data_IF_647675107408
#
_entry.id   IF_647675107408
#
_cell.length_a   1.000
_cell.length_b   1.000
_cell.length_c   1.000
_cell.angle_alpha   90.00
_cell.angle_beta   90.00
_cell.angle_gamma   90.00
#
_symmetry.space_group_name_H-M   'P 1'
#
loop_
_entity.id
_entity.type
_entity.pdbx_description
1 polymer ?
#
# COMPACT_ATOMS: atom_id res chain seq x y z
N UNK A 1 15.15 23.98 -12.98
CA UNK A 1 15.22 22.92 -14.34
C UNK A 1 14.65 21.90 -14.75
N UNK A 2 13.61 21.62 -15.67
CA UNK A 2 12.34 21.26 -15.59
C UNK A 2 13.41 19.49 -15.88
N UNK A 3 13.27 18.71 -14.84
CA UNK A 3 13.79 17.10 -15.02
C UNK A 3 13.16 16.66 -16.49
N UNK A 4 13.95 16.23 -17.19
CA UNK A 4 13.76 15.43 -18.72
C UNK A 4 12.61 14.81 -18.29
N UNK A 5 11.11 14.32 -18.10
CA UNK A 5 10.36 13.17 -18.19
C UNK A 5 10.86 12.04 -18.46
N UNK A 6 11.29 10.98 -17.18
CA UNK A 6 11.61 9.66 -17.69
C UNK A 6 10.74 9.08 -18.93
N UNK A 7 11.30 8.26 -19.77
CA UNK A 7 10.75 7.42 -20.70
C UNK A 7 9.61 6.52 -20.13
N UNK A 8 9.56 6.10 -18.96
CA UNK A 8 9.32 5.14 -17.93
C UNK A 8 9.08 5.44 -17.03
N UNK A 9 7.95 7.04 -16.94
CA UNK A 9 7.68 7.18 -15.59
C UNK A 9 7.00 6.14 -14.81
N UNK A 10 7.67 6.12 -13.17
CA UNK A 10 6.73 5.07 -12.21
C UNK A 10 7.59 5.32 -11.26
N UNK A 11 6.33 5.09 -9.77
CA UNK A 11 6.85 5.04 -8.36
C UNK A 11 6.21 4.43 -7.75
N UNK A 12 6.99 3.61 -6.81
CA UNK A 12 6.38 2.37 -5.75
C UNK A 12 5.41 3.11 -5.12
N UNK A 13 3.78 2.61 -5.54
CA UNK A 13 2.99 2.91 -4.69
C UNK A 13 2.65 2.56 -3.11
N UNK A 14 2.88 1.18 -3.76
CA UNK A 14 2.66 0.03 -2.58
C UNK A 14 4.31 -0.83 -1.95
N UNK A 15 4.48 -0.51 -1.26
CA UNK A 15 5.68 -1.02 -0.80
C UNK A 15 5.73 -1.08 0.70
N UNK A 16 6.43 -2.29 1.64
CA UNK A 16 6.70 -2.54 2.56
C UNK A 16 8.03 -2.46 3.13
N UNK A 17 8.26 -1.42 4.41
CA UNK A 17 9.36 -1.34 4.65
C UNK A 17 9.83 -2.44 5.80
N UNK A 18 10.65 -2.70 6.62
CA UNK A 18 11.41 -3.13 7.76
C UNK A 18 10.29 -3.03 8.98
N UNK A 19 9.39 -2.12 9.22
CA UNK A 19 8.50 -1.73 9.89
C UNK A 19 6.95 -2.64 9.74
N UNK A 20 6.60 -3.60 8.50
CA UNK A 20 5.75 -4.23 8.52
C UNK A 20 6.69 -5.63 9.26
N UNK A 21 7.04 -5.30 10.77
CA UNK A 21 7.59 -6.66 11.09
C UNK A 21 7.41 -7.74 11.01
N UNK A 22 6.39 -8.90 10.55
CA UNK A 22 6.48 -10.09 10.13
C UNK A 22 6.84 -10.22 9.01
N UNK A 23 7.42 -9.40 7.64
CA UNK A 23 7.39 -10.13 6.71
C UNK A 23 8.53 -8.95 5.70
N UNK A 24 8.04 -7.80 6.22
CA UNK A 24 9.05 -6.65 5.20
C UNK A 24 10.56 -6.59 5.50
N UNK A 25 10.91 -6.70 4.53
CA UNK A 25 13.09 -6.97 4.92
C UNK A 25 13.48 -5.35 4.14
N UNK A 26 12.62 -4.51 2.98
CA UNK A 26 13.56 -3.21 3.25
C UNK A 26 13.58 -2.23 3.90
N UNK A 27 15.03 -2.00 4.09
CA UNK A 27 15.65 -1.04 4.61
C UNK A 27 15.31 0.11 4.10
N UNK A 28 14.74 1.26 5.03
CA UNK A 28 14.49 2.44 4.71
C UNK A 28 15.37 3.51 3.08
N UNK A 29 16.65 3.24 4.23
CA UNK A 29 17.95 3.99 3.56
C UNK A 29 18.33 3.39 1.84
N UNK A 30 18.82 2.20 1.78
CA UNK A 30 18.92 1.29 0.94
C UNK A 30 17.32 1.48 -0.31
N UNK A 31 16.30 1.39 0.22
CA UNK A 31 15.16 1.50 -0.42
C UNK A 31 15.27 2.72 -1.18
N UNK A 32 15.44 3.85 -0.68
CA UNK A 32 15.57 5.43 -1.00
C UNK A 32 16.56 5.39 -2.32
N UNK A 33 17.43 4.97 -1.61
CA UNK A 33 18.79 4.72 -2.71
C UNK A 33 19.09 4.12 -4.14
N UNK A 34 17.96 3.07 -3.70
CA UNK A 34 17.64 1.93 -4.94
C UNK A 34 16.71 2.88 -6.40
N UNK A 35 15.60 3.80 -5.75
CA UNK A 35 14.77 3.92 -5.98
C UNK A 35 15.47 5.82 -6.94
N UNK A 36 16.37 6.30 -6.38
CA UNK A 36 17.11 6.99 -6.49
C UNK A 36 17.92 6.63 -7.92
N UNK A 37 18.41 5.82 -7.91
CA UNK A 37 19.83 4.63 -8.82
C UNK A 37 18.96 4.84 -10.06
N UNK A 38 17.55 4.10 -9.65
CA UNK A 38 16.79 3.75 -11.07
C UNK A 38 15.79 4.73 -11.74
N UNK A 39 16.04 5.98 -11.22
CA UNK A 39 15.63 7.26 -11.76
C UNK A 39 14.04 7.34 -11.50
N UNK A 40 13.57 7.00 -10.49
CA UNK A 40 12.47 7.03 -9.95
C UNK A 40 12.66 8.62 -8.78
N UNK A 41 11.68 9.21 -8.56
CA UNK A 41 11.88 10.78 -7.99
C UNK A 41 11.03 10.45 -6.79
N UNK A 42 10.17 9.40 -6.52
CA UNK A 42 8.91 8.68 -5.51
C UNK A 42 9.04 7.93 -5.22
N UNK A 43 8.80 7.59 -3.44
CA UNK A 43 8.18 6.17 -3.30
C UNK A 43 6.93 6.23 -2.15
N UNK A 44 6.56 4.96 -2.00
CA UNK A 44 5.81 4.86 -0.52
C UNK A 44 6.26 4.01 0.31
N UNK A 45 5.78 4.31 1.52
CA UNK A 45 5.83 3.44 2.36
C UNK A 45 4.46 2.71 2.85
N UNK A 46 3.79 1.65 3.09
CA UNK A 46 2.82 1.07 3.35
C UNK A 46 2.78 -0.20 3.96
N UNK A 47 3.16 0.36 5.03
CA UNK A 47 3.71 -0.80 6.09
C UNK A 47 2.07 -1.39 6.62
N UNK A 48 2.43 -2.87 7.17
CA UNK A 48 0.69 -3.13 7.22
C UNK A 48 0.31 -2.39 9.05
N UNK A 49 -0.80 -2.04 9.02
CA UNK A 49 -1.57 -1.58 9.79
C UNK A 49 -1.03 -0.56 10.37
N UNK A 50 -0.07 0.36 10.16
CA UNK A 50 0.41 1.22 11.01
C UNK A 50 1.46 2.12 10.29
N UNK A 51 1.94 3.32 10.81
CA UNK A 51 3.18 4.41 10.31
C UNK A 51 4.53 4.79 11.08
N UNK A 52 4.93 3.49 11.47
CA UNK A 52 5.76 3.42 12.52
C UNK A 52 7.14 4.17 11.77
N UNK A 53 7.51 3.52 10.59
CA UNK A 53 8.84 4.68 9.73
C UNK A 53 8.22 5.45 9.15
N UNK A 54 7.19 6.26 9.69
CA UNK A 54 6.89 7.55 8.71
C UNK A 54 7.88 8.20 8.22
N UNK A 55 8.35 8.31 9.63
CA UNK A 55 8.95 10.06 10.20
C UNK A 55 10.24 9.83 9.37
N UNK A 56 11.23 7.80 9.41
CA UNK A 56 12.47 8.28 8.98
C UNK A 56 11.92 8.19 7.77
N UNK A 57 11.41 7.60 6.68
CA UNK A 57 10.85 7.46 5.56
C UNK A 57 11.11 8.86 4.58
N UNK A 58 9.94 10.17 5.44
CA UNK A 58 10.00 11.48 5.53
C UNK A 58 11.48 12.12 5.28
N UNK A 59 12.66 12.04 6.44
CA UNK A 59 13.75 12.15 6.28
C UNK A 59 14.73 11.82 5.46
N UNK A 60 14.67 10.60 5.24
CA UNK A 60 15.95 9.80 4.31
C UNK A 60 15.50 10.94 2.58
N UNK A 61 13.98 10.32 2.31
CA UNK A 61 14.05 11.03 1.19
C UNK A 61 14.10 12.16 0.96
N UNK A 62 14.02 12.99 2.07
CA UNK A 62 13.65 14.55 1.84
C UNK A 62 15.14 14.71 1.94
N UNK A 63 16.42 13.99 2.35
CA UNK A 63 18.01 14.41 2.28
C UNK A 63 18.26 13.69 0.87
N UNK A 64 17.89 12.83 0.70
CA UNK A 64 17.85 12.27 -0.96
C UNK A 64 17.19 13.00 -2.18
N UNK A 65 16.37 14.09 -2.35
CA UNK A 65 15.72 14.70 -3.06
C UNK A 65 14.95 14.23 -3.84
N UNK A 66 14.37 12.89 -3.04
CA UNK A 66 13.13 12.19 -3.40
C UNK A 66 11.75 12.77 -2.46
N UNK A 67 10.58 12.16 -3.04
CA UNK A 67 9.44 13.04 -2.89
C UNK A 67 8.76 11.71 -1.70
N UNK A 68 8.55 11.69 -0.64
CA UNK A 68 8.29 10.70 0.43
C UNK A 68 6.78 11.16 0.52
N UNK A 69 6.10 9.58 0.08
CA UNK A 69 4.49 9.15 0.30
C UNK A 69 4.42 8.49 1.08
N UNK A 70 4.08 8.86 2.28
CA UNK A 70 3.15 8.23 2.92
C UNK A 70 2.39 7.82 3.51
N UNK A 71 2.17 5.85 3.65
CA UNK A 71 0.97 5.94 3.61
C UNK A 71 0.66 4.45 4.49
N UNK A 72 -0.14 3.71 4.66
CA UNK A 72 -0.46 2.67 5.25
C UNK A 72 -1.45 1.69 4.55
N UNK A 73 -1.01 0.35 4.64
CA UNK A 73 -1.52 -0.74 3.70
C UNK A 73 -2.52 -0.92 5.37
N UNK A 74 -3.63 -0.39 5.08
CA UNK A 74 -4.75 -0.69 6.41
C UNK A 74 -5.26 -2.12 6.06
N UNK A 75 -5.53 -2.48 7.56
CA UNK A 75 -6.45 -3.80 7.92
C UNK A 75 -7.93 -2.98 8.02
N UNK A 76 -8.79 -3.74 7.12
CA UNK A 76 -10.51 -2.95 7.37
C UNK A 76 -11.04 -3.79 7.70
N UNK A 77 -12.14 -4.17 8.86
CA UNK A 77 -12.70 -4.50 9.00
C UNK A 77 -13.75 -5.08 8.39
N UNK A 78 -14.74 -6.65 7.81
CA UNK A 78 -15.85 -6.43 7.24
C UNK A 78 -17.12 -6.07 7.89
N UNK A 79 -17.06 -5.51 8.68
CA UNK A 79 -18.22 -4.71 9.63
C UNK A 79 -17.54 -3.66 10.16
N UNK A 80 -18.19 -3.34 11.74
CA UNK A 80 -17.68 -2.77 12.47
C UNK A 80 -16.52 -2.90 13.25
N UNK A 81 -15.19 -1.55 13.42
CA UNK A 81 -13.90 -2.37 13.79
C UNK A 81 -13.99 -2.79 14.84
N UNK A 82 -14.79 -2.43 15.92
CA UNK A 82 -15.01 -3.12 17.65
C UNK A 82 -15.88 -4.73 17.53
N UNK A 83 -16.22 -5.09 16.68
CA UNK A 83 -16.61 -6.40 16.09
C UNK A 83 -15.37 -7.37 16.14
N UNK A 84 -16.01 -8.47 17.21
CA UNK A 84 -14.86 -9.81 16.87
C UNK A 84 -15.47 -10.99 17.03
N UNK A 85 -16.18 -11.29 15.91
CA UNK A 85 -16.96 -12.52 15.44
C UNK A 85 -16.44 -13.15 14.35
N UNK A 86 -15.02 -12.83 13.62
CA UNK A 86 -14.17 -13.96 12.84
C UNK A 86 -13.76 -14.93 13.57
N UNK A 87 -14.07 -15.86 13.22
CA UNK A 87 -13.38 -17.36 13.84
C UNK A 87 -11.96 -17.78 12.95
N UNK A 88 -11.27 -16.96 12.49
CA UNK A 88 -10.11 -16.78 11.59
C UNK A 88 -9.31 -15.31 11.50
N UNK A 89 -8.19 -15.62 11.52
CA UNK A 89 -7.70 -14.25 11.15
C UNK A 89 -7.86 -13.51 9.81
N UNK A 90 -7.86 -14.32 9.02
CA UNK A 90 -7.95 -13.76 7.36
C UNK A 90 -10.05 -13.77 7.32
N UNK A 91 -10.24 -14.10 7.95
CA UNK A 91 -11.88 -13.38 7.66
C UNK A 91 -11.77 -12.29 8.65
N UNK A 92 -11.21 -12.01 9.72
CA UNK A 92 -11.27 -10.47 10.73
C UNK A 92 -11.11 -9.12 9.99
N UNK A 93 -10.40 -9.34 8.61
CA UNK A 93 -10.25 -8.30 8.08
C UNK A 93 -9.68 -8.52 6.37
N UNK A 94 -9.83 -6.78 5.78
CA UNK A 94 -9.05 -6.81 4.01
C UNK A 94 -7.78 -6.25 4.38
N UNK A 95 -7.18 -5.73 2.94
CA UNK A 95 -6.30 -5.25 3.07
C UNK A 95 -6.53 -4.05 1.90
N UNK A 96 -5.90 -2.61 2.35
CA UNK A 96 -6.91 -1.53 1.77
C UNK A 96 -5.17 0.00 1.42
N UNK A 97 -4.72 -0.13 0.40
CA UNK A 97 -3.45 0.99 0.53
C UNK A 97 -4.47 2.32 0.83
N UNK A 98 -3.70 3.07 1.44
CA UNK A 98 -4.18 4.66 1.37
C UNK A 98 -2.49 5.36 1.91
N UNK A 99 -2.50 6.33 0.88
CA UNK A 99 -1.34 7.42 0.65
C UNK A 99 -1.94 8.65 0.94
N UNK A 100 -1.41 9.42 2.04
CA UNK A 100 -1.27 10.06 1.99
C UNK A 100 -1.12 11.70 1.52
N UNK A 101 -2.01 12.08 0.44
CA UNK A 101 -1.57 13.54 -0.53
C UNK A 101 -1.17 14.52 0.17
N UNK A 102 -1.26 15.15 1.41
CA UNK A 102 -0.61 16.17 1.60
C UNK A 102 -0.48 16.31 3.15
N UNK A 103 -0.88 17.30 3.86
CA UNK A 103 -0.55 17.17 5.76
C UNK A 103 -1.85 16.71 6.34
N UNK A 104 -2.88 17.19 5.73
CA UNK A 104 -4.17 17.24 6.26
C UNK A 104 -4.68 15.12 6.25
N UNK A 105 -4.17 15.07 5.14
CA UNK A 105 -4.32 13.59 4.84
C UNK A 105 -3.13 12.51 5.86
N UNK A 106 -2.17 13.33 6.03
CA UNK A 106 -0.76 12.14 6.70
C UNK A 106 -1.63 12.68 8.48
N UNK A 107 -1.79 13.41 9.01
CA UNK A 107 -2.43 13.52 10.26
C UNK A 107 -4.02 12.51 10.06
N UNK A 108 -4.89 12.64 9.38
CA UNK A 108 -6.09 11.65 9.02
C UNK A 108 -5.56 10.15 9.36
N UNK A 109 -4.38 9.40 7.99
CA UNK A 109 -3.96 8.43 8.66
C UNK A 109 -3.22 7.87 9.85
N UNK A 110 -2.40 8.92 10.45
CA UNK A 110 -1.97 9.15 12.24
C UNK A 110 -3.46 8.76 12.76
N UNK A 111 -4.24 9.80 12.61
CA UNK A 111 -5.76 8.78 13.36
C UNK A 111 -6.37 7.73 13.21
N UNK A 112 -6.83 7.42 12.30
CA UNK A 112 -6.93 5.93 11.82
C UNK A 112 -5.97 4.63 12.29
N UNK A 113 -4.84 5.12 11.92
CA UNK A 113 -3.56 4.09 12.67
C UNK A 113 -3.99 3.66 14.25
N UNK A 114 -4.09 5.29 14.84
CA UNK A 114 -4.34 5.33 16.54
C UNK A 114 -5.22 4.22 16.27
N UNK A 115 -6.64 4.68 16.13
CA UNK A 115 -7.80 4.08 16.36
C UNK A 115 -8.26 2.67 16.23
N UNK A 116 -7.29 2.28 14.89
CA UNK A 116 -7.57 0.44 14.63
C UNK A 116 -6.49 0.67 15.78
N UNK A 117 -5.50 0.90 16.73
CA UNK A 117 -4.75 -0.14 17.78
C UNK A 117 -5.73 0.06 19.01
N UNK A 118 -6.56 1.54 19.24
CA UNK A 118 -7.05 2.01 20.25
C UNK A 118 -8.11 0.96 20.52
N UNK A 119 -9.44 0.98 19.56
CA UNK A 119 -10.72 0.73 19.60
C UNK A 119 -10.63 -0.95 18.44
N UNK A 120 -9.58 -0.69 17.34
CA UNK A 120 -10.19 -1.82 16.17
C UNK A 120 -9.41 -3.16 16.43
N UNK A 121 -8.47 -3.01 17.45
CA UNK A 121 -7.74 -4.01 17.74
C UNK A 121 -8.24 -5.75 18.01
N UNK A 122 -8.09 -6.22 17.04
CA UNK A 122 -8.85 -7.70 17.20
C UNK A 122 -7.32 -8.75 16.98
N UNK A 123 -7.02 -9.52 15.87
CA UNK A 123 -6.03 -9.96 15.21
C UNK A 123 -5.01 -9.22 14.89
N UNK A 124 -5.22 -8.13 14.42
CA UNK A 124 -4.74 -6.96 13.20
C UNK A 124 -5.14 -5.78 14.12
N UNK A 125 -4.26 -4.48 14.12
CA UNK A 125 -4.97 -3.04 14.31
C UNK A 125 -6.11 -2.95 12.91
N UNK A 126 -7.53 -3.16 13.17
CA UNK A 126 -8.26 -2.72 12.12
C UNK A 126 -9.49 -1.22 11.77
N UNK A 127 -9.62 -0.94 10.94
CA UNK A 127 -10.43 0.58 10.47
C UNK A 127 -11.62 -0.52 10.15
N UNK A 128 -12.77 0.43 9.74
CA UNK A 128 -13.45 0.19 8.98
C UNK A 128 -14.45 1.39 8.33
N UNK A 129 -15.46 1.40 7.48
CA UNK A 129 -15.74 2.03 6.89
C UNK A 129 -16.19 3.06 7.31
N UNK A 130 -16.26 3.63 8.64
CA UNK A 130 -17.32 4.85 9.27
C UNK A 130 -15.46 5.59 9.19
N UNK A 131 -14.55 5.17 9.83
CA UNK A 131 -13.35 5.75 10.22
C UNK A 131 -12.64 6.52 8.45
N UNK A 132 -12.92 5.49 7.73
CA UNK A 132 -12.74 6.06 6.40
C UNK A 132 -13.80 7.00 5.71
N UNK A 133 -15.01 6.55 6.18
CA UNK A 133 -15.32 7.95 5.86
C UNK A 133 -15.45 9.48 6.31
N UNK A 134 -14.88 9.35 8.14
CA UNK A 134 -14.99 10.69 8.92
C UNK A 134 -13.66 11.26 8.46
N UNK A 135 -12.57 10.29 8.21
CA UNK A 135 -10.76 10.50 8.10
C UNK A 135 -10.65 10.56 6.10
N UNK A 136 -11.16 11.12 5.47
CA UNK A 136 -10.92 10.24 4.09
C UNK A 136 -10.21 11.95 3.42
N UNK A 137 -10.31 12.93 4.36
CA UNK A 137 -10.10 14.06 3.47
C UNK A 137 -7.98 14.28 3.33
N UNK A 138 -7.42 14.43 1.78
CA UNK A 138 -6.35 14.36 1.78
C UNK A 138 -5.66 13.00 1.55
N UNK A 139 -6.74 11.72 1.35
CA UNK A 139 -6.62 10.79 1.26
C UNK A 139 -6.36 9.94 -0.42
N UNK A 140 -5.65 9.44 -1.18
CA UNK A 140 -5.31 8.75 -2.48
C UNK A 140 -5.77 7.59 -1.63
N UNK A 141 -6.99 6.73 -2.18
CA UNK A 141 -6.79 5.13 -2.26
C UNK A 141 -6.67 4.11 -3.03
N UNK A 142 -5.87 2.96 -3.32
CA UNK A 142 -5.71 2.15 -3.95
C UNK A 142 -6.79 0.80 -3.62
N UNK A 143 -7.89 0.41 -4.67
CA UNK A 143 -8.41 -0.99 -3.87
C UNK A 143 -7.77 -2.25 -3.03
N UNK A 144 -6.59 -1.85 -3.32
CA UNK A 144 -5.34 -3.08 -2.60
C UNK A 144 -5.06 -4.23 -2.98
N UNK A 145 -4.03 -5.23 -3.08
CA UNK A 145 -3.45 -6.37 -3.14
C UNK A 145 -4.32 -7.40 -3.54
N UNK A 146 -4.58 -8.64 -3.66
CA UNK A 146 -5.35 -9.75 -3.48
C UNK A 146 -6.00 -10.33 -1.72
N UNK A 147 -5.30 -9.80 -0.92
CA UNK A 147 -6.35 -9.86 -0.08
C UNK A 147 -7.32 -8.65 0.58
N UNK A 148 -8.01 -7.89 -0.70
CA UNK A 148 -8.52 -6.68 -0.04
C UNK A 148 -9.88 -7.06 -0.70
N UNK A 149 -10.61 -6.59 0.40
CA UNK A 149 -12.35 -6.54 -0.06
C UNK A 149 -12.85 -6.86 -1.46
N UNK A 150 -12.13 -6.41 -2.67
CA UNK A 150 -12.68 -6.04 -4.10
C UNK A 150 -12.07 -7.60 -4.71
N UNK A 151 -10.77 -7.80 -3.84
CA UNK A 151 -10.27 -8.86 -4.99
C UNK A 151 -10.93 -10.25 -4.49
N UNK A 152 -11.56 -10.41 -3.05
CA UNK A 152 -12.60 -11.09 -2.51
C UNK A 152 -13.52 -11.44 -3.17
N UNK A 153 -13.92 -10.27 -3.40
CA UNK A 153 -15.63 -10.53 -4.28
C UNK A 153 -15.09 -10.83 -5.43
N UNK A 154 -14.08 -10.61 -6.21
CA UNK A 154 -13.98 -10.88 -7.78
C UNK A 154 -13.83 -12.62 -7.70
N UNK A 155 -12.62 -13.09 -6.79
CA UNK A 155 -12.47 -14.23 -6.67
C UNK A 155 -13.99 -15.17 -6.53
N UNK A 156 -14.67 -14.42 -5.81
CA UNK A 156 -15.80 -15.25 -5.03
C UNK A 156 -17.01 -15.15 -6.12
N UNK A 157 -16.64 -14.40 -7.42
CA UNK A 157 -17.80 -14.14 -8.42
C UNK A 157 -18.68 -13.42 -8.04
N UNK A 158 -18.41 -12.71 -7.55
CA UNK A 158 -19.30 -11.65 -6.61
C UNK A 158 -19.30 -10.23 -7.11
N UNK A 159 -19.67 -10.04 -8.48
CA UNK A 159 -19.21 -8.90 -9.48
C UNK A 159 -20.62 -7.78 -9.54
N UNK A 160 -21.51 -7.98 -8.91
CA UNK A 160 -22.24 -6.76 -8.31
C UNK A 160 -21.94 -5.96 -6.84
N UNK A 161 -21.52 -7.29 -6.00
CA UNK A 161 -20.85 -6.11 -4.96
C UNK A 161 -19.50 -5.31 -5.13
N UNK A 162 -19.32 -6.30 -5.56
CA UNK A 162 -17.88 -5.39 -5.96
C UNK A 162 -18.15 -4.09 -7.33
N UNK A 163 -18.63 -4.12 -7.57
CA UNK A 163 -19.61 -2.80 -8.15
C UNK A 163 -19.39 -1.74 -7.14
N UNK A 164 -20.73 -2.45 -6.71
CA UNK A 164 -21.34 -1.54 -5.10
C UNK A 164 -20.27 -1.03 -4.28
N UNK A 165 -19.39 -1.61 -4.32
CA UNK A 165 -18.10 -1.50 -3.61
C UNK A 165 -17.01 -0.40 -3.90
N UNK A 166 -16.60 -0.92 -4.92
CA UNK A 166 -16.10 -0.01 -5.97
C UNK A 166 -16.82 2.27 -6.25
N UNK A 167 -18.31 1.63 -6.44
CA UNK A 167 -19.38 3.17 -5.91
C UNK A 167 -19.10 4.23 -4.63
N UNK A 168 -18.94 2.71 -3.95
CA UNK A 168 -18.83 3.05 -2.38
C UNK A 168 -17.41 3.91 -2.22
N UNK A 169 -16.33 3.42 -2.63
CA UNK A 169 -15.16 3.81 -2.26
C UNK A 169 -14.65 5.22 -3.60
N UNK A 170 -15.68 5.40 -4.63
CA UNK A 170 -15.70 6.45 -5.36
C UNK A 170 -16.21 7.52 -4.94
N UNK A 171 -17.34 7.28 -4.02
CA UNK A 171 -18.50 8.30 -3.22
C UNK A 171 -16.94 8.97 -2.48
N UNK A 172 -16.82 8.41 -1.83
CA UNK A 172 -15.65 8.76 -0.01
C UNK A 172 -14.58 9.20 -0.80
N UNK A 173 -13.66 8.89 -1.69
CA UNK A 173 -12.73 9.21 -2.34
C UNK A 173 -12.83 9.72 -3.44
N UNK A 174 -13.74 10.44 -4.06
CA UNK A 174 -13.74 10.90 -5.27
C UNK A 174 -12.97 10.54 -6.56
N UNK A 175 -11.87 11.51 -7.35
CA UNK A 175 -10.92 11.42 -7.86
C UNK A 175 -9.36 10.85 -7.84
N UNK A 176 -9.69 10.63 -6.06
CA UNK A 176 -8.57 9.98 -5.25
C UNK A 176 -8.45 8.60 -5.16
N UNK A 177 -9.76 8.12 -5.96
CA UNK A 177 -9.79 6.23 -5.54
C UNK A 177 -9.14 5.41 -7.09
N UNK A 178 -8.40 4.54 -6.84
CA UNK A 178 -7.57 3.98 -8.10
C UNK A 178 -7.92 2.58 -7.68
N UNK A 179 -7.91 1.96 -9.17
CA UNK A 179 -8.14 0.42 -9.15
C UNK A 179 -6.59 -0.25 -9.36
N UNK A 180 -6.01 -0.97 -8.25
CA UNK A 180 -4.95 -1.23 -8.07
C UNK A 180 -5.07 -2.91 -9.10
N UNK A 181 -4.10 -2.66 -9.89
CA UNK A 181 -3.56 -3.66 -10.38
C UNK A 181 -2.18 -4.23 -9.62
N UNK A 182 -1.64 -5.11 -9.94
CA UNK A 182 -0.21 -6.53 -9.22
C UNK A 182 -0.41 -7.32 -10.03
N UNK A 183 1.21 -7.83 -10.55
CA UNK A 183 1.34 -9.05 -11.42
C UNK A 183 2.98 -9.38 -10.79
N UNK A 184 3.15 -10.51 -9.57
CA UNK A 184 4.21 -10.80 -9.43
C UNK A 184 4.24 -12.19 -9.92
N UNK A 185 3.32 -13.02 -10.94
CA UNK A 185 3.43 -13.95 -11.82
C UNK A 185 2.68 -15.02 -10.77
N UNK A 186 1.54 -14.75 -10.62
CA UNK A 186 0.78 -15.38 -9.27
C UNK A 186 -0.45 -15.73 -9.72
N UNK A 187 -1.09 -16.71 -10.27
CA UNK A 187 -2.29 -16.99 -10.66
C UNK A 187 -3.25 -16.22 -9.89
N UNK A 188 -3.17 -16.04 -8.68
CA UNK A 188 -4.64 -15.41 -8.11
C UNK A 188 -4.94 -14.05 -8.52
N UNK A 189 -3.24 -13.24 -8.84
CA UNK A 189 -2.99 -11.80 -8.98
C UNK A 189 -3.66 -11.84 -10.50
N UNK A 190 -3.55 -12.69 -10.98
CA UNK A 190 -3.77 -12.75 -12.56
C UNK A 190 -5.50 -12.59 -12.50
N UNK A 191 -5.92 -13.55 -11.82
CA UNK A 191 -7.76 -13.42 -11.57
C UNK A 191 -8.22 -12.29 -11.20
N UNK A 192 -7.92 -11.94 -10.11
CA UNK A 192 -7.85 -10.15 -9.15
C UNK A 192 -7.75 -9.37 -10.77
N UNK A 193 -6.60 -9.06 -11.25
CA UNK A 193 -6.53 -8.48 -12.18
C UNK A 193 -7.77 -8.13 -13.65
N UNK A 194 -7.87 -9.33 -13.90
CA UNK A 194 -8.93 -9.21 -15.01
C UNK A 194 -10.31 -8.90 -14.59
N UNK A 195 -10.61 -9.28 -13.53
CA UNK A 195 -11.95 -8.68 -12.58
C UNK A 195 -11.72 -7.22 -12.48
N UNK A 196 -10.70 -6.76 -11.83
CA UNK A 196 -9.99 -5.44 -11.86
C UNK A 196 -10.75 -4.16 -12.62
N UNK A 197 -9.43 -4.93 -13.95
CA UNK A 197 -9.40 -3.92 -15.36
C UNK A 197 -11.39 -4.15 -15.86
N UNK A 198 -11.82 -5.13 -15.90
CA UNK A 198 -12.75 -4.98 -16.31
C UNK A 198 -14.01 -4.16 -15.36
N UNK A 199 -13.66 -4.09 -14.06
CA UNK A 199 -14.68 -2.68 -13.01
C UNK A 199 -14.31 -1.67 -13.34
N UNK A 200 -13.08 -1.30 -13.84
CA UNK A 200 -12.06 0.00 -14.29
C UNK A 200 -12.65 0.94 -15.90
N UNK A 201 -12.91 -0.41 -16.55
CA UNK A 201 -13.50 0.00 -17.85
C UNK A 201 -15.11 0.31 -17.77
N UNK A 202 -15.79 -0.14 -16.81
CA UNK A 202 -17.00 -0.60 -16.80
C UNK A 202 -17.58 0.80 -15.81
N UNK A 203 -16.77 0.94 -14.75
CA UNK A 203 -17.27 2.51 -14.13
C UNK A 203 -16.15 3.13 -14.39
N UNK A 204 -15.74 3.43 -15.64
CA UNK A 204 -14.31 4.30 -15.62
C UNK A 204 -13.58 5.10 -14.48
N UNK A 205 -13.36 4.13 -13.99
CA UNK A 205 -12.15 4.43 -12.64
C UNK A 205 -11.02 3.91 -12.76
N UNK A 206 -9.93 4.87 -13.01
CA UNK A 206 -8.56 4.17 -13.42
C UNK A 206 -7.98 3.44 -12.90
N UNK A 207 -7.04 2.72 -13.29
CA UNK A 207 -6.15 1.81 -13.29
C UNK A 207 -4.95 2.40 -12.50
N UNK A 208 -3.81 1.81 -11.72
CA UNK A 208 -2.80 1.95 -10.84
C UNK A 208 -1.97 0.84 -11.24
N UNK A 209 -0.81 0.55 -11.35
CA UNK A 209 -0.25 -0.81 -11.57
C UNK A 209 1.13 -0.38 -10.00
N UNK A 210 0.81 -1.76 -9.11
CA UNK A 210 2.00 -1.52 -8.22
C UNK A 210 2.71 -2.91 -8.09
N UNK A 211 3.62 -3.36 -7.36
CA UNK A 211 4.34 -4.44 -7.48
C UNK A 211 3.88 -5.52 -5.62
N UNK A 212 3.55 -4.37 -4.71
CA UNK A 212 3.73 -4.97 -3.56
C UNK A 212 4.78 -5.46 -2.56
N UNK A 213 6.19 -4.53 -2.78
CA UNK A 213 7.09 -4.94 -2.79
C UNK A 213 7.34 -4.96 -1.03
N UNK A 214 8.00 -6.05 -0.84
CA UNK A 214 8.75 -7.07 0.53
C UNK A 214 10.18 -6.66 0.80
N UNK A 215 10.80 -6.29 0.09
CA UNK A 215 12.44 -6.74 -0.13
C UNK A 215 13.18 -5.71 -1.23
N UNK A 216 14.22 -5.79 -1.18
CA UNK A 216 14.71 -4.98 -2.28
C UNK A 216 15.51 -5.67 -3.39
N UNK A 217 16.11 -6.73 -3.44
CA UNK A 217 16.80 -7.08 -4.69
C UNK A 217 15.78 -8.52 -4.58
N UNK A 218 15.87 -9.18 -6.04
CA UNK A 218 14.93 -10.16 -6.03
C UNK A 218 15.85 -11.35 -5.79
N UNK A 219 16.92 -11.72 -5.57
CA UNK A 219 17.33 -12.26 -4.38
C UNK A 219 17.26 -12.48 -3.36
N UNK A 220 16.72 -11.16 -2.74
CA UNK A 220 16.67 -10.97 -1.12
C UNK A 220 15.29 -12.03 -0.90
N UNK A 221 14.47 -12.76 -1.67
CA UNK A 221 13.41 -13.51 -1.76
C UNK A 221 13.72 -15.02 -0.64
N UNK A 222 15.14 -15.57 -1.05
CA UNK A 222 16.05 -16.45 0.52
C UNK A 222 15.50 -15.32 1.87
N UNK A 223 16.05 -14.09 2.04
CA UNK A 223 16.16 -13.45 2.77
C UNK A 223 15.13 -13.46 3.79
N UNK A 224 14.07 -13.23 2.76
CA UNK A 224 12.30 -12.87 3.45
C UNK A 224 12.30 -14.61 3.87
N UNK A 225 12.10 -15.22 2.89
CA UNK A 225 11.56 -16.46 3.10
C UNK A 225 11.74 -17.74 4.91
N UNK A 226 13.16 -16.48 5.28
CA UNK A 226 13.93 -16.96 6.59
C UNK A 226 12.61 -16.12 7.39
N UNK A 227 12.57 -15.17 7.09
CA UNK A 227 12.08 -13.80 8.03
C UNK A 227 10.78 -14.20 8.53
N UNK A 228 9.98 -15.01 7.58
CA UNK A 228 8.83 -15.99 7.69
C UNK A 228 8.68 -17.00 8.68
N UNK A 229 9.83 -17.80 8.19
CA UNK A 229 9.94 -19.12 9.00
C UNK A 229 9.80 -18.39 10.52
N UNK A 230 10.65 -17.62 10.76
CA UNK A 230 11.18 -16.91 12.34
C UNK A 230 10.05 -16.70 12.89
N UNK A 231 9.01 -15.31 12.47
CA UNK A 231 8.23 -15.07 13.03
C UNK A 231 6.59 -15.96 12.76
N UNK A 232 6.39 -17.14 11.86
CA UNK A 232 5.36 -17.64 12.24
C UNK A 232 5.99 -19.42 12.78
N UNK A 233 7.40 -18.81 13.67
CA UNK A 233 7.54 -20.47 14.40
C UNK A 233 7.59 -21.71 13.21
N UNK A 234 8.23 -21.64 11.99
CA UNK A 234 8.35 -22.59 10.97
C UNK A 234 9.29 -22.76 11.08
N UNK A 235 9.67 -23.86 10.12
CA UNK A 235 11.07 -24.20 9.43
C UNK A 235 10.91 -24.36 7.85
N UNK A 236 12.34 -23.69 7.32
CA UNK A 236 11.77 -23.81 5.40
C UNK A 236 11.92 -25.72 4.94
N UNK A 237 11.96 -26.22 5.70
CA UNK A 237 11.18 -27.95 5.40
C UNK A 237 10.04 -28.28 5.58
N UNK A 238 9.20 -27.23 6.00
CA UNK A 238 7.68 -27.59 6.44
C UNK A 238 7.10 -26.96 5.26
N UNK A 239 6.50 -28.02 4.09
CA UNK A 239 5.70 -27.90 3.35
C UNK A 239 4.63 -27.12 3.20
N UNK A 240 4.22 -26.86 4.59
CA UNK A 240 2.65 -26.18 5.18
C UNK A 240 3.14 -24.99 5.28
N UNK A 241 4.56 -24.25 5.93
CA UNK A 241 5.03 -22.83 5.77
C UNK A 241 3.79 -22.07 5.28
N UNK A 242 3.84 -20.87 6.49
CA UNK A 242 4.24 -19.59 5.31
C UNK A 242 5.32 -19.31 4.58
N UNK A 243 5.16 -19.05 3.11
CA UNK A 243 5.67 -18.63 2.02
C UNK A 243 5.37 -17.40 0.64
N UNK A 244 6.02 -16.76 0.35
CA UNK A 244 5.35 -15.65 -1.23
C UNK A 244 5.83 -17.14 -1.80
N UNK A 245 4.81 -17.21 -2.71
CA UNK A 245 4.74 -18.15 -3.96
C UNK A 245 5.88 -18.14 -5.29
N UNK A 246 6.45 -16.78 -5.21
CA UNK A 246 7.65 -15.97 -6.16
C UNK A 246 8.42 -15.42 -5.78
N UNK A 247 9.30 -15.18 -6.41
CA UNK A 247 10.56 -14.16 -6.42
C UNK A 247 9.57 -12.31 -6.61
N UNK A 248 9.26 -12.62 -6.82
CA UNK A 248 8.81 -11.10 -7.60
C UNK A 248 8.38 -10.19 -6.58
N UNK A 249 8.44 -10.00 -5.39
CA UNK A 249 8.29 -9.30 -4.24
C UNK A 249 9.50 -8.37 -4.09
N UNK A 250 10.29 -7.48 -4.76
CA UNK A 250 11.48 -7.17 -5.07
C UNK A 250 10.78 -5.37 -5.48
N UNK A 251 11.84 -4.60 -4.55
CA UNK A 251 11.85 -3.63 -5.73
C UNK A 251 12.00 -3.44 -6.98
N UNK A 252 11.12 -3.51 -8.00
CA UNK A 252 11.17 -3.61 -9.32
C UNK A 252 11.98 -2.31 -9.69
N UNK A 253 12.66 -2.45 -11.12
CA UNK A 253 12.94 -1.37 -11.67
C UNK A 253 11.91 -0.40 -12.49
N UNK A 254 11.76 0.61 -13.36
CA UNK A 254 10.53 0.63 -14.00
C UNK A 254 11.14 -0.02 -15.27
N UNK A 255 11.92 -0.51 -15.57
CA UNK A 255 11.68 -1.37 -16.66
C UNK A 255 11.05 -2.43 -16.48
N UNK A 256 11.30 -3.18 -15.20
CA UNK A 256 10.59 -4.43 -15.02
C UNK A 256 9.02 -4.61 -14.99
N UNK A 257 8.80 -3.09 -14.09
CA UNK A 257 7.34 -3.07 -13.95
C UNK A 257 6.67 -2.84 -15.44
N UNK A 258 7.27 -2.32 -16.81
CA UNK A 258 6.49 -2.14 -17.83
C UNK A 258 6.35 -3.41 -18.21
N UNK A 259 7.95 -4.10 -18.42
CA UNK A 259 7.65 -5.14 -18.52
C UNK A 259 6.83 -6.60 -18.28
N UNK A 260 6.66 -6.21 -16.76
CA UNK A 260 5.68 -6.87 -16.32
C UNK A 260 3.95 -6.57 -16.39
N UNK A 261 3.96 -5.37 -17.00
CA UNK A 261 2.40 -4.85 -17.23
C UNK A 261 2.01 -4.32 -19.09
N UNK A 262 2.96 -5.39 -20.39
CA UNK A 262 2.72 -4.35 -21.26
C UNK A 262 1.97 -4.20 -22.19
N UNK A 263 0.59 -4.61 -21.73
CA UNK A 263 -0.78 -4.29 -22.33
C UNK A 263 -1.62 -3.13 -21.60
N UNK A 264 -0.77 -2.50 -20.13
CA UNK A 264 -1.33 -1.69 -19.05
C UNK A 264 -0.15 -0.61 -18.65
N UNK A 265 0.71 -0.25 -20.07
CA UNK A 265 1.85 0.66 -19.80
C UNK A 265 1.32 2.27 -18.82
N UNK A 266 -0.19 2.51 -19.22
CA UNK A 266 -1.01 3.72 -18.65
C UNK A 266 -1.29 3.10 -17.21
N UNK A 267 -1.44 2.22 -16.85
CA UNK A 267 -1.81 2.27 -15.39
C UNK A 267 -0.32 1.81 -14.86
N UNK A 268 1.06 1.50 -15.31
CA UNK A 268 2.78 1.93 -14.52
C UNK A 268 2.30 3.16 -14.58
N UNK A 269 2.49 3.98 -15.62
CA UNK A 269 2.90 5.32 -15.79
C UNK A 269 1.85 6.55 -14.90
N UNK A 270 0.58 5.77 -14.64
CA UNK A 270 -0.09 6.68 -13.82
C UNK A 270 -0.03 6.30 -12.39
N UNK A 271 1.24 5.51 -11.89
CA UNK A 271 2.05 5.77 -10.52
C UNK A 271 2.61 6.76 -10.48
N UNK A 272 2.92 7.55 -11.57
CA UNK A 272 3.76 8.70 -11.04
C UNK A 272 2.63 10.06 -11.36
N UNK A 273 1.71 9.87 -11.87
CA UNK A 273 1.04 11.29 -11.91
C UNK A 273 0.42 10.82 -10.50
N UNK A 274 -0.04 9.97 -9.63
CA UNK A 274 -0.48 9.59 -8.35
C UNK A 274 0.53 10.31 -7.27
N UNK A 275 2.09 10.04 -7.28
CA UNK A 275 2.99 10.46 -7.13
C UNK A 275 3.42 11.82 -6.96
N UNK A 276 2.88 12.82 -8.44
CA UNK A 276 2.96 14.27 -8.24
C UNK A 276 2.18 14.88 -8.22
N UNK A 277 0.59 14.33 -7.49
CA UNK A 277 -0.51 14.86 -6.34
C UNK A 277 -0.12 14.98 -4.95
N UNK A 278 1.77 14.14 -4.68
CA UNK A 278 1.69 13.91 -3.57
C UNK A 278 2.85 15.34 -2.72
N UNK A 279 2.29 16.42 -2.07
CA UNK A 279 3.10 17.49 -1.29
C UNK A 279 2.97 16.86 0.15
N UNK A 280 3.87 16.42 1.01
CA UNK A 280 3.38 16.27 1.97
C UNK A 280 4.63 17.82 3.05
N UNK A 281 4.64 18.55 3.61
CA UNK A 281 5.85 19.41 4.02
C UNK A 281 4.98 19.66 5.93
N UNK A 282 6.33 19.36 6.11
CA UNK A 282 6.65 19.25 7.45
C UNK A 282 7.65 20.03 8.14
N UNK A 283 7.34 20.98 9.23
CA UNK A 283 7.98 21.59 10.00
C UNK A 283 8.83 21.28 10.89
N UNK A 284 10.05 20.83 10.36
CA UNK A 284 11.10 20.07 11.19
C UNK A 284 11.84 20.77 12.27
N UNK A 285 11.40 22.13 12.28
CA UNK A 285 12.17 23.27 13.32
C UNK A 285 10.63 24.05 14.22
N UNK A 286 9.27 23.42 14.07
CA UNK A 286 7.98 23.74 14.57
C UNK A 286 8.21 23.30 16.53
N UNK A 287 7.81 23.97 17.01
CA UNK A 287 8.10 23.83 18.20
C UNK A 287 6.78 23.56 19.18
N UNK A 288 5.93 22.21 19.25
CA UNK A 288 4.67 22.73 19.92
C UNK A 288 4.63 22.26 21.47
N UNK A 289 4.53 23.15 22.20
CA UNK A 289 5.19 23.12 23.55
C UNK A 289 3.04 23.80 24.27
N UNK A 290 3.09 22.81 25.50
CA UNK A 290 1.77 22.77 25.82
C UNK A 290 1.59 24.12 26.79
N UNK A 291 0.23 24.30 26.71
CA UNK A 291 -0.06 25.86 27.39
C UNK A 291 -0.79 25.49 29.03
N UNK A 292 0.93 26.11 29.20
CA UNK A 292 0.77 26.28 31.15
C UNK A 292 -0.43 27.38 31.79
N UNK A 293 -1.10 26.94 32.47
CA UNK A 293 -2.33 27.98 32.90
C UNK A 293 -1.34 27.61 34.50
N UNK A 294 -1.17 28.63 35.36
CA UNK A 294 -0.85 29.05 36.23
C UNK A 294 -1.88 28.63 37.39
#
# INVERSE_FOLDING_TARGET
>A
MISSASERPFAHLHCHTHYSLLDGVNRIPELVAHVKQHGMNSVAITDHGNMYGAMEMYSVCRAQDVNPILGMEAYVAPGKRTEKKASRMKEASFHLTLLAMNRQGFQNLIRMSSLAYLEGFYYKPRIDRELLEEFNEGIICLSGCASSELSNLILGERMDEARTLCQWYERVFGDRFYLEIQNSGVEIQHQCAEGTIDLARELSIPLVATNDAHYLHQEDSEAQDVMLCVNTRTVRSDTKRMKMSTNQFHVRTPEEMYAAFPEHAEAVARSQEIADRVNIELDPNAKYYPVFHP
#
